data_IF_309070097684
#
_entry.id   IF_309070097684
#
_cell.length_a   1.000
_cell.length_b   1.000
_cell.length_c   1.000
_cell.angle_alpha   90.00
_cell.angle_beta   90.00
_cell.angle_gamma   90.00
#
_symmetry.space_group_name_H-M   'P 1'
#
loop_
_entity.id
_entity.type
_entity.pdbx_description
1 polymer ?
#
# COMPACT_ATOMS: atom_id res chain seq x y z
N UNK A 1 7.23 10.37 -11.54
CA UNK A 1 6.95 9.36 -10.75
C UNK A 1 8.20 9.02 -10.22
N UNK A 2 8.43 9.30 -8.82
CA UNK A 2 9.27 8.67 -7.90
C UNK A 2 8.93 7.96 -6.67
N UNK A 3 9.99 6.57 -7.07
CA UNK A 3 9.88 5.81 -6.19
C UNK A 3 9.99 6.08 -4.47
N UNK A 4 8.62 5.58 -3.72
CA UNK A 4 8.64 5.70 -2.10
C UNK A 4 9.02 4.30 -1.60
N UNK A 5 10.06 4.68 -0.43
CA UNK A 5 10.35 3.21 0.41
C UNK A 5 9.40 2.85 1.08
N UNK A 6 9.13 1.91 0.67
CA UNK A 6 7.38 1.05 1.51
C UNK A 6 7.54 0.07 1.87
N UNK A 7 6.89 -0.48 2.74
CA UNK A 7 7.02 -1.93 3.42
C UNK A 7 5.67 -2.65 4.54
N UNK A 8 5.26 -3.87 3.54
CA UNK A 8 4.03 -4.60 3.77
C UNK A 8 4.08 -4.68 5.41
N UNK A 9 3.44 -4.25 6.37
CA UNK A 9 3.76 -4.54 7.62
C UNK A 9 2.98 -5.75 8.21
N UNK A 10 1.88 -5.81 7.83
CA UNK A 10 0.54 -6.81 8.00
C UNK A 10 -0.45 -7.25 6.97
N UNK A 11 -0.65 -8.58 7.05
CA UNK A 11 -2.04 -9.12 5.98
C UNK A 11 -2.97 -9.87 6.58
N UNK A 12 -3.99 -9.06 6.58
CA UNK A 12 -5.30 -10.00 7.22
C UNK A 12 -6.43 -10.15 5.90
N UNK A 13 -6.84 -11.55 6.18
CA UNK A 13 -7.81 -11.89 5.23
C UNK A 13 -9.24 -11.98 5.75
N UNK A 14 -10.00 -11.25 5.11
CA UNK A 14 -11.61 -11.36 5.94
C UNK A 14 -12.34 -11.41 4.84
N UNK A 15 -12.52 -13.00 4.97
CA UNK A 15 -13.17 -13.85 3.93
C UNK A 15 -13.20 -13.81 2.50
N UNK A 16 -14.11 -12.94 1.78
CA UNK A 16 -13.19 -12.96 0.20
C UNK A 16 -12.69 -11.28 -0.14
N UNK A 17 -12.12 -10.81 0.78
CA UNK A 17 -11.23 -9.72 0.71
C UNK A 17 -10.03 -9.41 1.57
N UNK A 18 -8.98 -8.88 1.37
CA UNK A 18 -7.90 -8.64 1.65
C UNK A 18 -7.32 -7.45 1.92
N UNK A 19 -6.92 -7.64 3.56
CA UNK A 19 -6.25 -6.07 4.06
C UNK A 19 -4.73 -5.88 4.03
N UNK A 20 -4.27 -5.10 3.38
CA UNK A 20 -2.67 -5.21 3.25
C UNK A 20 -2.39 -3.72 3.99
N UNK A 21 -1.55 -3.44 5.24
CA UNK A 21 -0.89 -2.80 5.46
C UNK A 21 0.13 -2.48 5.16
N UNK A 22 0.66 -1.12 4.56
CA UNK A 22 1.91 -1.24 3.67
C UNK A 22 2.40 0.41 4.67
N UNK A 23 3.43 0.64 5.34
CA UNK A 23 4.31 1.69 6.12
C UNK A 23 5.34 2.59 5.34
N UNK A 24 4.73 3.49 4.84
CA UNK A 24 5.74 4.45 3.75
C UNK A 24 7.10 4.59 4.26
N UNK A 25 8.13 4.51 4.55
CA UNK A 25 9.45 4.76 5.65
C UNK A 25 9.95 5.87 5.53
N UNK A 26 10.21 7.00 4.63
CA UNK A 26 10.34 8.16 4.41
C UNK A 26 9.12 9.31 4.78
N UNK A 27 9.72 10.20 4.88
CA UNK A 27 8.45 11.28 5.27
C UNK A 27 7.64 12.16 4.18
N UNK A 28 6.54 11.32 3.87
CA UNK A 28 5.70 11.72 3.05
C UNK A 28 4.30 12.29 3.65
N UNK A 29 4.14 13.26 3.24
CA UNK A 29 2.86 14.69 3.24
C UNK A 29 2.03 14.29 1.84
N UNK A 30 2.43 13.65 1.02
CA UNK A 30 1.12 13.94 -0.18
C UNK A 30 -0.36 13.03 0.62
N UNK A 31 -0.87 12.90 -0.32
CA UNK A 31 -2.47 12.23 0.17
C UNK A 31 -2.49 11.00 -0.73
N UNK A 32 -3.54 10.21 -0.66
CA UNK A 32 -3.88 8.64 -0.75
C UNK A 32 -4.08 8.76 -2.41
N UNK A 33 -4.20 9.96 -2.91
CA UNK A 33 -4.78 10.16 -4.02
C UNK A 33 -3.26 10.60 -5.42
N UNK A 34 -2.61 10.67 -4.37
CA UNK A 34 -0.67 11.10 -5.66
C UNK A 34 -0.38 9.73 -5.34
N UNK A 35 -0.44 8.92 -4.86
CA UNK A 35 0.29 7.71 -5.17
C UNK A 35 -0.33 6.70 -6.24
N UNK A 36 0.92 6.01 -6.43
CA UNK A 36 0.43 5.11 -7.85
C UNK A 36 0.98 3.44 -7.14
N UNK A 37 0.20 2.71 -7.60
CA UNK A 37 0.82 1.48 -6.68
C UNK A 37 1.04 0.46 -7.97
N UNK A 38 1.79 0.81 -9.34
CA UNK A 38 1.71 -0.36 -10.28
C UNK A 38 0.79 -1.28 -11.26
N UNK A 39 1.32 -2.22 -10.74
CA UNK A 39 0.67 -3.73 -11.18
C UNK A 39 -0.59 -4.15 -9.94
N UNK A 40 0.08 -3.73 -8.76
CA UNK A 40 -0.34 -4.73 -7.22
C UNK A 40 -1.36 -3.42 -7.09
N UNK A 41 -2.38 -3.24 -8.25
CA UNK A 41 -3.11 -1.90 -7.20
C UNK A 41 -4.54 -2.49 -6.66
N UNK A 42 -4.50 -1.64 -5.35
CA UNK A 42 -5.62 -1.95 -4.38
C UNK A 42 -7.19 -1.84 -5.19
N UNK A 43 -7.94 -2.05 -4.78
CA UNK A 43 -9.29 -1.24 -4.94
C UNK A 43 -9.62 -0.18 -4.32
N UNK A 44 -9.31 -0.30 -2.93
CA UNK A 44 -9.55 1.10 -2.21
C UNK A 44 -8.57 1.46 -1.11
N UNK A 45 -8.15 2.20 -0.58
CA UNK A 45 -7.28 2.72 0.15
C UNK A 45 -7.11 3.76 0.97
N UNK A 46 -6.86 3.76 2.18
CA UNK A 46 -6.11 5.41 3.09
C UNK A 46 -4.99 5.36 3.53
N UNK A 47 -4.44 6.76 3.08
CA UNK A 47 -3.66 6.82 3.89
C UNK A 47 -3.28 7.89 5.22
N UNK A 48 -2.80 7.49 6.29
CA UNK A 48 -2.64 8.46 7.44
C UNK A 48 -1.67 8.12 8.02
N UNK A 49 -0.55 9.17 8.51
CA UNK A 49 0.65 9.17 8.76
C UNK A 49 1.64 8.11 8.11
N UNK A 50 1.56 8.13 7.20
CA UNK A 50 2.67 7.04 5.96
C UNK A 50 2.28 5.85 6.38
N UNK A 51 1.07 5.77 7.32
CA UNK A 51 0.61 4.16 6.64
C UNK A 51 -0.28 4.19 5.87
N UNK A 52 -0.40 3.20 5.34
CA UNK A 52 -1.25 2.54 3.96
C UNK A 52 -2.54 1.47 4.78
N UNK A 53 -3.49 1.70 4.57
CA UNK A 53 -4.54 0.56 4.68
C UNK A 53 -4.95 0.27 2.99
N UNK A 54 -4.66 -0.86 2.76
CA UNK A 54 -4.96 -1.44 1.58
C UNK A 54 -6.26 -2.26 1.47
N UNK A 55 -7.09 -2.24 0.04
CA UNK A 55 -7.94 -3.19 0.59
C UNK A 55 -7.92 -4.04 -0.91
N UNK A 56 -8.14 -5.25 -1.30
CA UNK A 56 -7.99 -6.11 -2.29
C UNK A 56 -9.19 -7.17 -2.41
N UNK A 57 -9.47 -7.17 -3.41
CA UNK A 57 -10.88 -8.65 -3.68
C UNK A 57 -9.70 -9.98 -4.24
N UNK A 58 -8.94 -10.02 -4.05
CA UNK A 58 -8.09 -10.99 -4.17
C UNK A 58 -6.70 -11.17 -3.59
N UNK A 59 -6.10 -12.09 -3.90
CA UNK A 59 -4.88 -12.95 -2.58
C UNK A 59 -3.79 -11.18 -3.44
N UNK A 60 -3.38 -10.39 -2.91
CA UNK A 60 -1.73 -9.48 -3.74
C UNK A 60 -0.97 -10.43 -3.69
N UNK A 61 -0.48 -11.89 -3.40
CA UNK A 61 0.64 -12.39 -3.53
C UNK A 61 1.70 -11.70 -2.85
N UNK A 62 1.44 -11.24 -1.46
CA UNK A 62 2.34 -9.84 -0.68
C UNK A 62 2.49 -11.02 0.54
N UNK A 63 4.06 -10.69 1.31
CA UNK A 63 3.91 -10.94 2.38
C UNK A 63 4.14 -9.72 3.61
N UNK A 64 4.15 -10.11 4.63
CA UNK A 64 4.40 -9.33 5.89
C UNK A 64 6.35 -9.63 5.61
N UNK A 65 7.17 -8.06 6.07
CA UNK A 65 7.80 -8.57 5.25
C UNK A 65 8.17 -7.21 3.88
N UNK A 66 7.55 -7.70 3.23
CA UNK A 66 7.98 -7.41 1.48
C UNK A 66 7.86 -6.01 1.59
N UNK A 67 8.87 -5.45 0.41
CA UNK A 67 8.73 -4.07 -0.59
C UNK A 67 8.05 -3.99 -0.90
N UNK A 68 7.24 -3.05 -0.85
CA UNK A 68 5.74 -2.71 -1.26
C UNK A 68 5.71 -1.46 -2.42
N UNK A 69 5.71 -2.20 -4.04
CA UNK A 69 6.14 -1.32 -4.74
C UNK A 69 5.21 0.21 -4.72
N UNK A 70 5.97 1.61 -4.69
CA UNK A 70 5.01 2.68 -4.62
C UNK A 70 5.80 3.83 -5.01
N UNK A 71 5.03 4.87 -5.67
CA UNK A 71 5.59 5.48 -6.41
C UNK A 71 4.48 6.74 -6.30
N UNK A 72 5.00 8.13 -6.35
CA UNK A 72 4.16 9.35 -5.88
C UNK A 72 4.36 9.78 -7.51
N UNK A 73 2.80 10.20 -8.03
CA UNK A 73 2.36 10.85 -9.17
C UNK A 73 3.81 11.97 -9.47
N UNK A 74 4.20 12.78 -8.71
CA UNK A 74 4.53 13.91 -8.45
C UNK A 74 6.32 14.02 -7.64
#
# INVERSE_FOLDING_TARGET
MNSLPAKVVAIEEHGVQYRVVVQITAKYRGSFNTLAFGEIKPYSGSLKDGRLDLLYYRDPGLNAGDQFPLWTLH
#
